data_IF_936917350173
#
_entry.id   IF_936917350173
#
_cell.length_a   1.000
_cell.length_b   1.000
_cell.length_c   1.000
_cell.angle_alpha   90.00
_cell.angle_beta   90.00
_cell.angle_gamma   90.00
#
_symmetry.space_group_name_H-M   'P 1'
#
loop_
_entity.id
_entity.type
_entity.pdbx_description
1 polymer ?
#
# COMPACT_ATOMS: atom_id res chain seq x y z
N UNK A 1 -5.50 -28.01 -0.33
CA UNK A 1 -5.92 -27.50 -1.01
C UNK A 1 -6.93 -26.47 -0.58
N UNK A 2 -7.23 -26.52 0.65
CA UNK A 2 -8.15 -25.41 1.30
C UNK A 2 -7.40 -24.18 1.72
N UNK A 3 -5.67 -24.04 1.92
CA UNK A 3 -4.95 -22.92 2.29
C UNK A 3 -5.12 -21.95 1.14
N UNK A 4 -5.27 -21.89 0.06
CA UNK A 4 -4.96 -20.82 -1.26
C UNK A 4 -6.71 -19.90 -0.93
N UNK A 5 -7.25 -20.47 -0.90
CA UNK A 5 -8.69 -19.89 -0.75
C UNK A 5 -8.78 -18.89 0.55
N UNK A 6 -8.47 -19.23 1.26
CA UNK A 6 -8.44 -18.75 2.73
C UNK A 6 -7.51 -17.38 2.37
N UNK A 7 -6.24 -17.32 2.29
CA UNK A 7 -5.69 -16.54 1.74
C UNK A 7 -5.51 -15.64 0.99
N UNK A 8 -6.46 -16.17 -0.26
CA UNK A 8 -6.93 -15.02 -1.26
C UNK A 8 -7.90 -13.99 -0.89
N UNK A 9 -9.02 -14.50 -0.12
CA UNK A 9 -10.31 -13.74 0.67
C UNK A 9 -8.84 -12.71 1.42
N UNK A 10 -8.27 -12.77 1.90
CA UNK A 10 -7.75 -11.67 3.07
C UNK A 10 -6.82 -10.89 2.30
N UNK A 11 -6.49 -11.45 0.96
CA UNK A 11 -5.31 -10.38 0.35
C UNK A 11 -6.57 -9.82 -0.38
N UNK A 12 -7.35 -10.04 -0.68
CA UNK A 12 -8.59 -9.00 -2.25
C UNK A 12 -9.04 -7.83 -1.11
N UNK A 13 -9.47 -8.16 0.49
CA UNK A 13 -9.90 -7.26 1.45
C UNK A 13 -8.64 -6.42 1.56
N UNK A 14 -7.52 -6.52 1.90
CA UNK A 14 -6.27 -5.68 2.23
C UNK A 14 -5.98 -4.85 0.74
N UNK A 15 -6.50 -5.37 -0.61
CA UNK A 15 -6.96 -4.49 -1.91
C UNK A 15 -7.38 -3.73 -2.01
N UNK A 16 -8.39 -4.23 -1.60
CA UNK A 16 -9.46 -3.04 -1.66
C UNK A 16 -9.94 -1.93 -0.70
N UNK A 17 -9.84 -2.35 0.40
CA UNK A 17 -8.78 -1.52 1.69
C UNK A 17 -7.97 -0.41 1.15
N UNK A 18 -6.69 -1.13 0.37
CA UNK A 18 -5.57 -0.14 -0.28
C UNK A 18 -6.12 0.41 -1.40
N UNK A 19 -7.13 0.40 -2.00
CA UNK A 19 -7.56 1.05 -3.24
C UNK A 19 -8.30 2.56 -2.99
N UNK A 20 -8.89 2.13 -1.72
CA UNK A 20 -9.81 3.39 -1.08
C UNK A 20 -8.88 4.18 -0.46
N UNK A 21 -7.80 4.09 0.05
CA UNK A 21 -6.83 4.58 1.00
C UNK A 21 -6.38 5.44 -0.44
N UNK A 22 -6.02 5.00 -1.20
CA UNK A 22 -5.13 5.62 -2.13
C UNK A 22 -5.93 6.50 -2.99
N UNK A 23 -7.27 6.49 -3.49
CA UNK A 23 -8.44 7.69 -3.77
C UNK A 23 -8.14 8.67 -2.69
N UNK A 24 -8.40 8.53 -1.51
CA UNK A 24 -8.07 9.54 -0.53
C UNK A 24 -6.64 10.17 -0.53
N UNK A 25 -5.38 9.57 -0.73
CA UNK A 25 -4.31 10.14 -0.40
C UNK A 25 -4.43 10.90 -1.88
N UNK A 26 -4.67 10.64 -3.18
CA UNK A 26 -5.08 11.39 -4.15
C UNK A 26 -5.97 12.51 -4.21
N UNK A 27 -7.01 12.63 -3.38
CA UNK A 27 -7.42 13.76 -3.05
C UNK A 27 -6.54 14.93 -1.79
N UNK A 28 -5.87 14.35 -1.02
CA UNK A 28 -4.99 15.21 -0.15
C UNK A 28 -4.24 15.13 -0.84
N UNK A 29 -3.23 15.03 -1.49
CA UNK A 29 -2.52 15.46 -3.16
C UNK A 29 -2.97 16.66 -3.65
N UNK A 30 -4.06 16.31 -4.25
CA UNK A 30 -4.39 16.97 -5.08
C UNK A 30 -4.62 18.82 -4.23
N UNK A 31 -5.56 18.29 -3.28
CA UNK A 31 -5.67 19.73 -2.41
C UNK A 31 -4.21 20.28 -1.88
N UNK A 32 -2.90 19.62 -1.61
CA UNK A 32 -1.82 19.75 -1.29
C UNK A 32 -1.32 20.91 -2.56
N UNK A 33 -1.57 20.55 -3.46
CA UNK A 33 -1.14 21.30 -4.83
C UNK A 33 -2.11 22.42 -5.10
N UNK A 34 -3.18 22.01 -4.75
CA UNK A 34 -4.17 23.66 -4.63
C UNK A 34 -3.71 24.52 -3.66
N UNK A 35 -3.10 24.03 -2.52
CA UNK A 35 -3.24 25.05 -1.15
C UNK A 35 -1.76 25.52 -1.07
N UNK A 36 -0.88 24.34 -1.36
CA UNK A 36 0.56 25.17 -0.99
C UNK A 36 1.69 25.67 -2.34
N UNK A 37 0.84 26.21 -3.60
CA UNK A 37 1.82 26.53 -4.75
C UNK A 37 3.40 27.33 -4.32
N UNK A 38 3.13 27.95 -3.47
CA UNK A 38 4.00 28.15 -3.21
C UNK A 38 5.61 27.30 -2.06
N UNK A 39 5.24 26.39 -2.00
CA UNK A 39 5.99 25.13 -1.54
C UNK A 39 7.23 24.67 -2.43
N UNK A 40 8.43 24.64 -1.48
CA UNK A 40 10.09 24.01 -2.28
C UNK A 40 9.38 23.06 -3.49
N UNK A 41 9.69 22.86 -4.89
CA UNK A 41 9.98 22.45 -5.96
C UNK A 41 10.10 20.95 -5.27
N UNK A 42 11.34 20.80 -4.24
CA UNK A 42 11.54 19.38 -3.95
C UNK A 42 10.15 18.52 -3.16
N UNK A 43 10.14 19.65 -2.51
CA UNK A 43 8.90 18.71 -1.68
C UNK A 43 7.69 18.85 -2.19
N UNK A 44 7.08 18.93 -3.38
CA UNK A 44 5.82 18.89 -4.61
C UNK A 44 6.40 17.63 -5.79
N UNK A 45 8.13 17.59 -5.92
CA UNK A 45 8.39 16.55 -6.92
C UNK A 45 8.16 15.05 -5.95
N UNK A 46 8.62 15.18 -4.47
CA UNK A 46 8.48 13.45 -3.18
C UNK A 46 7.61 13.29 -3.55
N UNK A 47 6.18 14.11 -3.43
CA UNK A 47 4.98 13.71 -3.24
C UNK A 47 4.29 13.49 -4.53
N UNK A 48 4.53 13.66 -5.47
CA UNK A 48 4.33 12.90 -7.13
C UNK A 48 4.91 11.79 -6.93
N UNK A 49 6.14 11.80 -6.57
CA UNK A 49 7.03 10.56 -7.26
C UNK A 49 6.22 9.49 -5.70
N UNK A 50 6.20 9.70 -4.70
CA UNK A 50 5.15 8.79 -3.60
C UNK A 50 4.08 8.35 -4.43
N UNK A 51 3.24 9.37 -4.49
CA UNK A 51 2.02 8.74 -5.26
C UNK A 51 1.74 7.98 -6.48
N UNK A 52 2.96 8.24 -7.67
CA UNK A 52 3.33 7.13 -8.16
C UNK A 52 3.67 6.35 -8.16
N UNK A 53 4.51 6.10 -6.89
CA UNK A 53 5.33 4.99 -6.81
C UNK A 53 4.10 4.08 -6.14
N UNK A 54 3.03 4.70 -5.46
CA UNK A 54 1.94 3.84 -4.48
C UNK A 54 0.96 3.88 -5.37
N UNK A 55 0.52 4.20 -6.51
CA UNK A 55 -0.35 3.54 -7.73
C UNK A 55 0.31 2.63 -8.31
N UNK A 56 1.48 2.61 -9.03
CA UNK A 56 2.44 1.20 -9.10
C UNK A 56 2.18 0.06 -8.16
N UNK A 57 2.44 0.15 -6.98
CA UNK A 57 2.25 -0.86 -6.08
C UNK A 57 0.49 -1.52 -6.20
N UNK A 58 -0.26 -0.57 -6.09
CA UNK A 58 -1.32 -1.35 -6.39
C UNK A 58 -1.45 -1.90 -7.96
N UNK A 59 -1.09 -1.29 -8.94
CA UNK A 59 -1.39 -1.89 -9.96
C UNK A 59 -0.43 -3.14 -10.15
N UNK A 60 0.53 -3.44 -9.52
CA UNK A 60 1.47 -4.61 -9.35
C UNK A 60 0.84 -5.67 -8.35
N UNK A 61 0.06 -5.08 -7.53
CA UNK A 61 -0.58 -6.30 -6.50
C UNK A 61 -1.90 -6.68 -7.31
N UNK A 62 -2.27 -5.85 -8.62
CA UNK A 62 -3.58 -6.86 -9.35
C UNK A 62 -3.08 -7.44 -10.26
N UNK A 63 -1.57 -7.06 -10.75
CA UNK A 63 -0.77 -8.31 -11.70
C UNK A 63 -0.97 -9.69 -11.22
N UNK A 64 -0.16 -9.26 -9.57
CA UNK A 64 0.27 -10.53 -8.90
C UNK A 64 -0.88 -11.74 -8.44
N UNK A 65 -2.22 -10.90 -8.63
CA UNK A 65 -3.58 -11.75 -7.82
C UNK A 65 -3.81 -12.56 -9.84
N UNK A 66 -3.92 -11.80 -10.46
CA UNK A 66 -3.96 -11.80 -12.09
C UNK A 66 -3.30 -13.22 -12.32
N UNK A 67 -2.09 -13.27 -11.96
CA UNK A 67 -1.17 -14.41 -12.37
C UNK A 67 -1.43 -15.50 -11.50
N UNK A 68 -1.93 -15.81 -10.63
CA UNK A 68 -2.13 -15.94 -9.01
C UNK A 68 -3.52 -17.02 -9.85
N UNK A 69 -4.68 -16.72 -10.14
CA UNK A 69 -5.79 -16.97 -10.72
C UNK A 69 -5.88 -17.33 -12.04
N UNK A 70 -5.21 -16.88 -12.99
CA UNK A 70 -5.61 -17.60 -14.34
C UNK A 70 -4.02 -18.43 -14.95
N UNK A 71 -2.87 -19.56 -13.90
CA UNK A 71 -2.00 -19.75 -14.54
C UNK A 71 -2.16 -21.15 -13.84
N UNK A 72 -2.10 -22.15 -13.98
CA UNK A 72 -2.47 -23.31 -14.03
C UNK A 72 -0.93 -24.07 -13.11
N UNK A 73 -1.22 -24.54 -12.10
CA UNK A 73 -0.37 -24.33 -10.96
C UNK A 73 1.26 -25.86 -11.60
N UNK A 74 0.41 -26.43 -13.01
CA UNK A 74 1.61 -27.55 -13.52
C UNK A 74 2.68 -26.79 -14.32
N UNK A 75 2.83 -25.39 -14.45
CA UNK A 75 3.64 -24.64 -15.11
C UNK A 75 4.81 -23.65 -14.84
N UNK A 76 4.45 -24.01 -13.10
CA UNK A 76 5.57 -22.88 -12.17
C UNK A 76 6.24 -23.49 -11.30
N UNK A 77 7.63 -23.20 -12.18
CA UNK A 77 8.86 -23.58 -10.97
C UNK A 77 9.17 -23.26 -9.70
N UNK A 78 8.62 -23.80 -8.16
CA UNK A 78 8.45 -23.35 -6.77
C UNK A 78 9.37 -22.63 -6.30
N UNK A 79 10.38 -21.74 -6.75
CA UNK A 79 11.67 -21.76 -6.22
C UNK A 79 11.90 -19.84 -6.47
N UNK A 80 11.15 -19.42 -7.88
CA UNK A 80 11.90 -18.48 -7.78
C UNK A 80 10.85 -17.21 -7.74
N UNK A 81 9.58 -17.10 -6.97
CA UNK A 81 8.57 -15.90 -6.81
C UNK A 81 9.35 -14.85 -6.23
N UNK A 82 9.04 -14.08 -6.86
CA UNK A 82 9.56 -12.59 -6.43
C UNK A 82 9.08 -11.92 -5.38
N UNK A 83 8.05 -12.75 -5.04
CA UNK A 83 6.28 -12.41 -3.81
C UNK A 83 6.71 -11.81 -2.79
N UNK A 84 8.15 -12.09 -2.15
CA UNK A 84 8.65 -11.57 -1.28
C UNK A 84 9.62 -10.13 -1.18
N UNK A 85 10.15 -10.04 -2.50
CA UNK A 85 10.71 -9.07 -2.52
C UNK A 85 10.03 -7.79 -2.92
N UNK A 86 8.75 -7.94 -3.74
CA UNK A 86 7.65 -7.43 -3.69
C UNK A 86 7.08 -6.55 -3.15
N UNK A 87 6.78 -7.81 -1.65
CA UNK A 87 5.73 -7.65 -0.73
C UNK A 87 6.78 -6.35 0.57
N UNK A 88 8.01 -6.90 0.50
CA UNK A 88 8.96 -6.39 1.29
C UNK A 88 8.91 -4.50 0.79
N UNK A 89 9.62 -4.19 -0.21
CA UNK A 89 9.24 -3.31 -1.25
C UNK A 89 8.07 -2.57 -1.22
N UNK A 90 7.38 -2.91 -0.90
CA UNK A 90 5.40 -2.56 -0.59
C UNK A 90 5.47 -1.95 0.63
N UNK A 91 6.06 -2.48 1.83
CA UNK A 91 6.01 -2.63 3.03
C UNK A 91 7.14 -1.17 3.31
N UNK A 92 8.11 -0.87 2.12
CA UNK A 92 9.21 0.08 2.87
C UNK A 92 8.06 1.38 2.40
N UNK A 93 7.69 1.29 0.95
CA UNK A 93 7.25 2.00 0.83
C UNK A 93 6.01 2.67 1.23
N UNK A 94 4.94 2.45 2.13
CA UNK A 94 3.69 2.11 2.24
C UNK A 94 4.21 3.17 3.90
N UNK A 95 5.49 2.54 4.62
CA UNK A 95 5.52 3.22 5.84
C UNK A 95 6.30 4.73 5.26
N UNK A 96 6.95 4.61 4.13
CA UNK A 96 8.05 6.37 3.71
C UNK A 96 6.66 7.10 3.46
N UNK A 97 5.75 6.79 3.06
CA UNK A 97 4.47 7.13 2.23
C UNK A 97 4.00 7.77 3.62
N UNK A 98 3.52 7.08 4.82
CA UNK A 98 2.48 7.45 5.65
C UNK A 98 3.62 8.21 6.55
N UNK A 99 4.86 7.98 6.60
CA UNK A 99 5.40 9.53 7.91
C UNK A 99 5.69 10.49 6.85
N UNK A 100 5.08 10.62 5.49
CA UNK A 100 4.89 11.89 4.88
C UNK A 100 3.86 12.64 4.77
N UNK A 101 2.67 11.49 4.61
CA UNK A 101 1.52 12.14 4.45
C UNK A 101 0.87 12.12 5.68
N UNK A 102 1.23 12.04 6.54
CA UNK A 102 0.99 11.90 8.35
C UNK A 102 1.45 13.60 8.58
N UNK A 103 2.63 14.12 8.22
CA UNK A 103 2.89 15.29 8.12
C UNK A 103 2.35 16.44 7.50
N UNK A 104 1.42 15.64 6.21
CA UNK A 104 1.16 16.45 5.24
C UNK A 104 -0.47 16.82 5.74
N UNK A 105 -1.15 15.84 6.37
CA UNK A 105 -2.48 15.64 6.89
C UNK A 105 -2.32 16.76 8.05
N UNK A 106 -1.40 16.61 8.76
CA UNK A 106 -1.41 17.49 9.84
C UNK A 106 -1.30 19.26 9.66
N UNK A 107 -0.97 19.39 8.30
CA UNK A 107 -0.49 20.69 7.83
C UNK A 107 -1.93 21.18 6.85
N UNK A 108 -2.67 20.40 6.24
CA UNK A 108 -3.43 20.55 5.25
C UNK A 108 -5.44 20.64 5.96
N UNK A 109 -5.34 19.50 6.57
CA UNK A 109 -6.47 19.47 7.58
C UNK A 109 -6.95 20.28 8.55
N UNK A 110 -8.20 21.21 8.64
CA UNK A 110 -8.61 21.97 9.12
C UNK A 110 -9.24 21.16 10.62
N UNK A 111 -10.12 19.99 9.95
CA UNK A 111 -10.69 19.16 10.93
C UNK A 111 -9.50 18.11 11.39
N UNK A 112 -9.68 18.05 12.65
CA UNK A 112 -8.60 17.10 13.62
C UNK A 112 -9.20 15.41 13.75
N UNK A 113 -10.50 15.16 13.34
CA UNK A 113 -11.26 13.90 13.82
C UNK A 113 -10.66 13.22 12.12
N UNK A 114 -10.70 14.10 11.17
CA UNK A 114 -10.88 12.76 10.16
C UNK A 114 -9.11 12.31 9.42
N UNK A 115 -7.76 13.53 9.94
CA UNK A 115 -6.59 13.31 9.82
C UNK A 115 -6.28 11.80 10.84
N UNK A 116 -6.66 11.89 12.15
CA UNK A 116 -7.04 10.74 13.22
C UNK A 116 -6.84 9.51 12.59
N UNK A 117 -8.27 9.92 11.84
CA UNK A 117 -9.02 8.40 11.38
C UNK A 117 -7.67 7.65 10.29
N UNK A 118 -7.54 8.60 9.48
CA UNK A 118 -6.81 8.33 8.18
C UNK A 118 -5.60 7.53 8.65
N UNK A 119 -4.97 8.38 9.85
CA UNK A 119 -3.35 8.05 10.12
C UNK A 119 -3.17 6.47 10.91
N UNK A 120 -4.62 6.39 11.69
CA UNK A 120 -4.83 5.32 12.58
C UNK A 120 -5.30 4.17 11.48
N UNK A 121 -5.79 4.18 10.23
CA UNK A 121 -6.20 3.09 9.07
C UNK A 121 -5.23 3.06 8.38
N UNK A 122 -3.71 3.94 8.25
CA UNK A 122 -2.88 4.06 7.26
C UNK A 122 -1.69 2.91 8.25
N UNK A 123 -1.55 3.25 9.84
CA UNK A 123 -1.00 3.08 11.00
C UNK A 123 -1.41 1.07 10.77
N UNK A 124 -2.99 0.70 10.48
CA UNK A 124 -3.48 -0.25 10.42
C UNK A 124 -2.92 -0.91 9.22
N UNK A 125 -3.12 -0.44 8.10
CA UNK A 125 -2.20 -1.10 6.67
C UNK A 125 -1.30 -1.76 6.98
N UNK A 126 -0.59 -1.43 7.32
CA UNK A 126 1.13 -1.22 7.93
C UNK A 126 1.24 -2.43 8.80
N UNK A 127 0.43 -2.27 10.05
CA UNK A 127 1.02 -3.75 10.83
C UNK A 127 0.27 -4.64 10.17
N UNK A 128 -0.98 -4.26 9.11
CA UNK A 128 -1.65 -6.07 8.94
C UNK A 128 -0.25 -6.70 7.91
N UNK A 129 0.06 -5.28 6.94
CA UNK A 129 1.31 -5.79 5.92
C UNK A 129 2.70 -6.74 6.67
N UNK A 130 3.09 -5.97 8.10
CA UNK A 130 4.32 -6.68 8.52
C UNK A 130 3.46 -7.85 9.12
N UNK A 131 2.49 -8.01 9.69
CA UNK A 131 1.66 -9.67 10.77
C UNK A 131 1.97 -10.20 9.10
N UNK A 132 1.20 -9.87 8.44
CA UNK A 132 0.97 -11.24 6.91
C UNK A 132 2.91 -11.26 6.68
N UNK A 133 3.97 -11.01 6.65
CA UNK A 133 4.78 -10.98 5.88
C UNK A 133 5.43 -12.50 7.56
N UNK A 134 4.98 -11.42 8.91
CA UNK A 134 5.79 -12.41 9.86
C UNK A 134 5.19 -14.02 9.48
N UNK A 135 3.92 -14.33 9.63
CA UNK A 135 3.49 -15.17 9.62
C UNK A 135 3.52 -15.93 8.23
N UNK A 136 4.04 -15.62 7.22
CA UNK A 136 4.57 -16.51 6.06
C UNK A 136 5.96 -16.95 6.18
N UNK A 137 6.92 -16.35 7.07
CA UNK A 137 8.26 -16.85 7.50
C UNK A 137 8.18 -17.59 8.62
N UNK A 138 7.26 -17.61 9.47
CA UNK A 138 7.37 -18.64 10.93
C UNK A 138 6.47 -19.95 10.32
N UNK A 139 5.64 -19.87 9.09
CA UNK A 139 5.12 -21.34 8.90
C UNK A 139 5.38 -21.99 8.16
N UNK A 140 7.23 -22.15 7.83
CA UNK A 140 7.89 -23.06 7.06
C UNK A 140 8.38 -24.16 7.72
N UNK A 141 7.94 -24.59 8.84
CA UNK A 141 8.50 -25.64 9.85
C UNK A 141 7.21 -26.56 10.08
#
# INVERSE_FOLDING_TARGET
MSRTRSNLGGFEVGMTASTVLFGVCTVQTVLYFSRFGKDPLLTRGLVMILWLLQGVQIVLMFGTIYWDLCTPPSALPADLWPDNVWQAFGIVISGLVQVFYSRLSHRLCRSWPLNVILDTLIVLKFVIGVCYQGGRIGGRD
#
